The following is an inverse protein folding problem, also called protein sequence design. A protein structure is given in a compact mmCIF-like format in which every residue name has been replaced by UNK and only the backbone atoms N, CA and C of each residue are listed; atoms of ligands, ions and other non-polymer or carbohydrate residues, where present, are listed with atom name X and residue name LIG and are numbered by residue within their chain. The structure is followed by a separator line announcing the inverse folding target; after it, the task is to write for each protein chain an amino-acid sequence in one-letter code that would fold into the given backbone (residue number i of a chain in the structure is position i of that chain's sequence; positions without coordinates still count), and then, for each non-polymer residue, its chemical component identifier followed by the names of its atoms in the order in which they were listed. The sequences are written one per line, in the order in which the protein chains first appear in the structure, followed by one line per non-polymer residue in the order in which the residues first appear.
data_IF_794139549942
#
_entry.id   IF_794139549942
#
_cell.length_a   1.000
_cell.length_b   1.000
_cell.length_c   1.000
_cell.angle_alpha   90.00
_cell.angle_beta   90.00
_cell.angle_gamma   90.00
#
_symmetry.space_group_name_H-M   'P 1'
#
loop_
_entity.id
_entity.type
_entity.pdbx_description
1 polymer ?
#
# COMPACT_ATOMS: atom_id res chain seq x y z
N UNK A 1 -5.34 -5.26 22.18
CA UNK A 1 -4.26 -5.23 21.03
C UNK A 1 -5.05 -4.41 20.08
N UNK A 2 -4.79 -2.99 19.25
CA UNK A 2 -5.35 -2.76 17.91
C UNK A 2 -4.84 -3.24 16.54
N UNK A 3 -5.83 -4.03 15.98
CA UNK A 3 -5.92 -5.08 15.10
C UNK A 3 -5.80 -4.28 14.01
N UNK A 4 -4.33 -3.65 13.40
CA UNK A 4 -4.36 -3.27 12.14
C UNK A 4 -3.73 -3.89 10.89
N UNK A 5 -4.06 -5.42 11.03
CA UNK A 5 -3.31 -6.06 10.34
C UNK A 5 -3.69 -5.77 8.65
N UNK A 6 -2.93 -6.24 7.79
CA UNK A 6 -3.34 -6.17 6.62
C UNK A 6 -5.06 -7.08 5.72
N UNK A 7 -5.13 -8.38 6.95
CA UNK A 7 -6.16 -8.92 6.74
C UNK A 7 -7.37 -8.55 7.28
N UNK A 8 -7.26 -7.80 8.05
CA UNK A 8 -7.87 -6.56 9.24
C UNK A 8 -8.93 -5.86 8.26
N UNK A 9 -7.80 -4.86 7.84
CA UNK A 9 -8.07 -3.84 6.52
C UNK A 9 -8.46 -4.34 5.38
N UNK A 10 -8.45 -5.33 4.69
CA UNK A 10 -8.91 -5.95 3.49
C UNK A 10 -10.43 -6.58 3.45
N UNK A 11 -10.41 -7.34 4.72
CA UNK A 11 -11.40 -7.49 4.95
C UNK A 11 -12.82 -6.80 5.32
N UNK A 12 -12.58 -5.28 5.84
CA UNK A 12 -12.86 -4.20 6.19
C UNK A 12 -13.57 -3.70 4.31
N UNK A 13 -12.69 -3.69 3.53
CA UNK A 13 -12.83 -2.88 1.93
C UNK A 13 -13.31 -3.73 1.24
N UNK A 14 -13.38 -5.32 1.15
CA UNK A 14 -13.97 -6.19 0.37
C UNK A 14 -15.49 -6.50 0.63
N UNK A 15 -15.44 -6.12 2.17
CA UNK A 15 -17.03 -6.37 2.86
C UNK A 15 -18.02 -4.81 2.03
N UNK A 16 -17.12 -4.28 1.42
CA UNK A 16 -17.93 -3.09 0.89
C UNK A 16 -18.77 -3.29 -0.51
N UNK A 17 -18.15 -4.15 -1.14
CA UNK A 17 -18.50 -4.96 -2.70
C UNK A 17 -19.15 -6.12 -2.13
N UNK A 18 -19.30 -6.61 -1.45
CA UNK A 18 -20.23 -8.05 -1.18
C UNK A 18 -21.45 -7.56 -1.31
N UNK A 19 -22.13 -6.73 -0.98
CA UNK A 19 -23.54 -6.48 -0.99
C UNK A 19 -24.22 -6.40 -2.01
N UNK A 20 -25.32 -6.21 -1.92
CA UNK A 20 -26.18 -6.53 -3.02
C UNK A 20 -26.10 -5.14 -4.33
N UNK A 21 -25.95 -4.00 -3.25
CA UNK A 21 -25.47 -2.84 -3.81
C UNK A 21 -24.65 -3.04 -5.06
N UNK A 22 -23.38 -3.76 -4.90
CA UNK A 22 -22.22 -3.67 -5.36
C UNK A 22 -22.81 -4.07 -6.68
N UNK A 23 -23.64 -5.41 -6.78
CA UNK A 23 -24.27 -5.80 -8.00
C UNK A 23 -24.94 -4.79 -8.90
N UNK A 24 -25.90 -3.82 -8.27
CA UNK A 24 -26.73 -3.11 -8.59
C UNK A 24 -25.92 -2.19 -9.33
N UNK A 25 -24.78 -1.82 -8.60
CA UNK A 25 -23.21 -0.46 -9.25
C UNK A 25 -22.77 -1.30 -10.98
N UNK A 26 -22.51 -2.69 -10.06
CA UNK A 26 -21.83 -3.24 -11.43
C UNK A 26 -23.08 -3.29 -12.90
N UNK A 27 -24.51 -3.42 -12.28
CA UNK A 27 -25.05 -3.16 -13.62
C UNK A 27 -25.62 -2.04 -14.11
N UNK A 28 -25.72 -1.09 -13.92
CA UNK A 28 -25.48 0.24 -14.00
C UNK A 28 -24.94 0.56 -14.76
N UNK A 29 -23.79 0.10 -14.79
CA UNK A 29 -22.50 1.06 -15.67
C UNK A 29 -22.57 0.06 -17.14
N UNK A 30 -23.04 -1.07 -17.18
CA UNK A 30 -22.65 -1.87 -18.65
C UNK A 30 -24.07 -1.16 -19.02
N UNK A 31 -25.32 -0.94 -18.96
CA UNK A 31 -26.27 -0.52 -19.07
C UNK A 31 -26.44 1.13 -19.68
N UNK A 32 -24.90 1.76 -18.94
CA UNK A 32 -24.73 3.29 -19.44
C UNK A 32 -23.53 2.64 -20.52
N UNK A 33 -22.89 2.03 -20.37
CA UNK A 33 -21.83 2.14 -21.33
C UNK A 33 -22.91 1.17 -23.16
N UNK A 34 -23.50 0.81 -22.64
CA UNK A 34 -24.39 0.40 -23.97
C UNK A 34 -25.14 1.50 -24.42
N UNK A 35 -25.54 2.09 -23.77
CA UNK A 35 -26.41 3.93 -24.37
C UNK A 35 -25.35 4.34 -24.36
N UNK A 36 -24.35 4.52 -24.86
CA UNK A 36 -23.62 5.69 -24.94
C UNK A 36 -22.86 5.19 -26.18
N UNK A 37 -22.80 3.83 -26.04
CA UNK A 37 -22.26 3.21 -27.48
C UNK A 37 -23.05 3.23 -28.63
N UNK A 38 -24.60 3.03 -28.24
CA UNK A 38 -25.98 2.91 -29.52
C UNK A 38 -26.06 4.51 -29.79
N UNK A 39 -25.51 5.68 -28.53
CA UNK A 39 -25.50 6.96 -28.64
C UNK A 39 -24.67 7.09 -29.75
N UNK A 40 -23.38 6.20 -30.31
CA UNK A 40 -22.15 7.41 -30.55
C UNK A 40 -22.03 6.27 -32.02
N UNK A 41 -23.07 5.20 -32.39
CA UNK A 41 -23.33 4.18 -33.42
C UNK A 41 -24.58 5.61 -33.79
N UNK A 42 -25.21 6.12 -33.45
CA UNK A 42 -26.22 6.61 -34.41
C UNK A 42 -26.01 7.94 -34.46
N UNK A 43 -25.07 8.60 -33.38
CA UNK A 43 -24.11 9.77 -34.45
C UNK A 43 -23.30 9.12 -36.10
N UNK A 44 -22.51 8.47 -35.34
CA UNK A 44 -21.65 8.13 -36.71
C UNK A 44 -22.61 7.54 -37.96
N UNK A 45 -23.84 6.66 -38.14
CA UNK A 45 -24.40 6.84 -38.98
C UNK A 45 -25.30 7.88 -39.13
N UNK A 46 -25.74 8.74 -38.53
CA UNK A 46 -26.07 10.17 -39.13
C UNK A 46 -25.25 11.01 -39.72
N UNK A 47 -24.23 11.26 -39.38
CA UNK A 47 -23.09 12.29 -39.66
C UNK A 47 -23.03 12.22 -41.53
N UNK A 48 -22.68 10.64 -41.59
CA UNK A 48 -22.52 10.55 -42.75
C UNK A 48 -23.72 10.80 -43.83
N UNK A 49 -24.83 10.48 -43.59
CA UNK A 49 -25.87 10.98 -44.29
C UNK A 49 -26.21 12.76 -44.45
N UNK A 50 -25.27 13.41 -43.65
CA UNK A 50 -25.23 15.21 -44.11
C UNK A 50 -24.51 15.83 -44.36
N UNK A 51 -23.30 14.99 -44.78
CA UNK A 51 -22.54 16.02 -45.68
C UNK A 51 -22.92 15.63 -47.23
N UNK A 52 -23.40 16.95 -47.97
CA UNK A 52 -23.87 16.92 -49.49
C UNK A 52 -22.29 17.31 -50.40
N UNK A 53 -21.58 16.34 -50.44
CA UNK A 53 -20.25 16.49 -51.20
C UNK A 53 -19.33 15.30 -51.25
N UNK A 54 -19.51 14.25 -50.96
CA UNK A 54 -18.63 13.21 -51.46
C UNK A 54 -19.71 11.67 -50.64
N UNK A 55 -20.12 10.95 -51.62
CA UNK A 55 -20.82 9.70 -51.30
C UNK A 55 -19.35 8.61 -50.34
N UNK A 56 -19.46 9.34 -49.16
CA UNK A 56 -18.41 8.65 -47.98
C UNK A 56 -19.51 6.58 -47.53
N UNK A 57 -18.75 5.81 -47.65
CA UNK A 57 -19.70 4.99 -46.93
C UNK A 57 -20.15 5.31 -45.49
N UNK A 58 -21.64 5.37 -45.40
CA UNK A 58 -22.22 5.26 -43.96
C UNK A 58 -22.18 4.66 -42.83
N UNK A 59 -20.39 4.21 -43.00
CA UNK A 59 -19.82 3.35 -41.93
C UNK A 59 -18.52 3.77 -42.17
N UNK A 60 -17.87 4.37 -41.00
CA UNK A 60 -16.50 4.75 -40.80
C UNK A 60 -15.92 3.21 -40.24
N UNK A 61 -15.29 2.29 -40.94
CA UNK A 61 -14.92 1.02 -40.42
C UNK A 61 -13.73 1.45 -39.32
N UNK A 62 -12.96 2.66 -38.88
CA UNK A 62 -11.96 2.56 -37.70
C UNK A 62 -12.35 3.16 -36.34
N UNK A 63 -13.69 3.74 -36.70
CA UNK A 63 -14.52 4.39 -35.52
C UNK A 63 -15.38 3.49 -34.99
N UNK A 64 -16.03 2.38 -35.96
CA UNK A 64 -16.83 1.10 -35.36
C UNK A 64 -15.80 0.15 -34.30
N UNK A 65 -15.10 -0.12 -35.00
CA UNK A 65 -13.72 -1.10 -34.51
C UNK A 65 -13.13 -0.48 -33.02
N UNK A 66 -13.06 0.52 -33.29
CA UNK A 66 -12.53 1.01 -31.84
C UNK A 66 -13.81 1.59 -31.17
N UNK A 67 -14.84 1.49 -31.40
CA UNK A 67 -16.18 1.39 -30.29
C UNK A 67 -16.14 0.14 -29.99
N UNK A 68 -15.93 -1.08 -30.73
CA UNK A 68 -16.61 -2.32 -30.31
C UNK A 68 -15.32 -2.95 -29.57
N UNK A 69 -14.14 -2.29 -29.53
CA UNK A 69 -12.75 -2.94 -28.80
C UNK A 69 -12.94 -2.12 -27.80
N UNK A 70 -13.68 -0.72 -26.99
CA UNK A 70 -14.25 -0.19 -25.99
C UNK A 70 -15.01 -0.79 -25.27
N UNK A 71 -16.29 -1.34 -25.76
CA UNK A 71 -16.81 -2.18 -25.62
C UNK A 71 -16.95 -3.35 -24.95
N UNK A 72 -15.85 -4.40 -25.51
CA UNK A 72 -15.24 -5.51 -25.40
C UNK A 72 -14.58 -5.11 -23.73
N UNK A 73 -13.57 -4.10 -23.57
CA UNK A 73 -12.93 -3.92 -22.75
C UNK A 73 -13.88 -3.68 -21.29
N UNK A 74 -14.85 -2.77 -21.38
CA UNK A 74 -15.75 -2.76 -20.66
C UNK A 74 -16.75 -3.85 -19.83
N UNK A 75 -17.03 -4.84 -21.05
CA UNK A 75 -17.65 -5.94 -21.22
C UNK A 75 -16.69 -6.74 -20.19
N UNK A 76 -15.35 -6.54 -20.66
CA UNK A 76 -14.14 -7.23 -19.22
C UNK A 76 -14.10 -6.83 -18.39
N UNK A 77 -14.46 -5.26 -18.12
CA UNK A 77 -13.79 -4.51 -16.82
C UNK A 77 -13.59 -5.06 -15.65
N UNK A 78 -14.60 -5.78 -15.16
CA UNK A 78 -14.60 -6.88 -13.95
C UNK A 78 -13.87 -7.76 -13.70
N UNK A 79 -13.06 -8.34 -15.20
CA UNK A 79 -12.06 -9.03 -15.24
C UNK A 79 -10.74 -8.60 -15.64
N UNK A 80 -10.85 -7.46 -15.49
CA UNK A 80 -9.82 -6.72 -15.83
C UNK A 80 -9.46 -6.03 -14.58
N UNK A 81 -10.18 -5.88 -13.63
CA UNK A 81 -9.66 -5.87 -11.95
C UNK A 81 -9.58 -6.91 -11.61
N UNK A 82 -10.49 -8.00 -11.85
CA UNK A 82 -9.90 -9.24 -11.05
C UNK A 82 -8.19 -10.11 -11.47
N UNK A 83 -7.90 -9.82 -12.92
CA UNK A 83 -6.89 -10.06 -13.15
C UNK A 83 -5.63 -9.12 -12.74
N UNK A 84 -6.24 -7.68 -12.96
CA UNK A 84 -4.83 -7.10 -11.84
C UNK A 84 -4.82 -7.16 -10.77
N UNK A 85 -5.61 -7.38 -9.93
CA UNK A 85 -5.86 -8.04 -8.24
C UNK A 85 -4.90 -8.64 -7.87
N UNK A 86 -5.21 -10.26 -9.17
CA UNK A 86 -4.51 -10.93 -9.15
C UNK A 86 -3.18 -11.35 -9.51
N UNK A 87 -2.39 -10.66 -10.18
CA UNK A 87 -1.18 -10.06 -10.89
C UNK A 87 -0.62 -9.51 -9.75
N UNK A 88 -1.21 -8.78 -8.72
CA UNK A 88 -0.54 -8.05 -7.93
C UNK A 88 -1.03 -8.44 -6.12
N UNK A 89 -1.58 -9.07 -6.28
CA UNK A 89 -1.86 -9.28 -5.08
C UNK A 89 -0.51 -10.67 -4.28
N UNK A 90 -0.33 -10.95 -5.11
CA UNK A 90 1.24 -11.73 -4.48
C UNK A 90 2.17 -10.71 -3.59
N UNK A 91 2.22 -9.56 -4.38
CA UNK A 91 3.17 -8.56 -3.58
C UNK A 91 2.87 -8.02 -2.23
N UNK A 92 1.37 -8.22 -1.87
CA UNK A 92 1.44 -7.92 -0.22
C UNK A 92 1.14 -9.06 0.79
N UNK A 93 1.34 -10.54 -0.08
CA UNK A 93 2.38 -11.30 0.66
C UNK A 93 3.82 -11.37 1.00
N UNK A 94 4.50 -10.41 0.24
CA UNK A 94 5.95 -10.15 0.76
C UNK A 94 5.73 -9.32 2.03
N UNK A 95 4.59 -7.97 1.60
CA UNK A 95 4.46 -7.30 3.20
C UNK A 95 4.22 -8.22 5.01
N UNK A 96 3.85 -8.79 4.67
CA UNK A 96 3.20 -9.77 5.89
C UNK A 96 4.33 -10.75 6.67
N UNK A 97 5.23 -10.43 5.88
CA UNK A 97 6.84 -11.31 5.84
C UNK A 97 7.82 -10.70 7.00
N UNK A 98 7.59 -9.15 6.63
CA UNK A 98 8.73 -8.12 7.30
C UNK A 98 8.05 -7.81 8.13
N UNK A 99 8.29 -7.93 9.67
CA UNK A 99 7.77 -7.20 10.68
C UNK A 99 8.93 -5.53 10.76
N UNK A 100 8.12 -4.73 10.65
CA UNK A 100 8.14 -3.48 10.78
C UNK A 100 9.05 -2.70 11.71
N UNK A 101 9.61 -3.44 12.99
CA UNK A 101 10.34 -3.45 13.81
C UNK A 101 10.80 -4.89 14.87
N UNK A 102 11.93 -5.17 13.65
CA UNK A 102 12.37 -6.33 14.56
C UNK A 102 14.16 -5.66 15.29
N UNK A 103 13.98 -5.59 16.61
CA UNK A 103 14.92 -5.06 16.88
C UNK A 103 15.34 -5.52 18.41
N UNK A 104 16.73 -6.07 18.25
CA UNK A 104 17.72 -6.97 19.23
C UNK A 104 17.58 -6.66 20.73
N UNK A 105 17.27 -5.10 20.84
CA UNK A 105 16.85 -4.42 22.19
C UNK A 105 16.43 -5.29 23.54
N UNK A 106 15.22 -5.97 22.59
CA UNK A 106 14.63 -6.72 23.75
C UNK A 106 14.90 -8.34 23.63
N UNK A 107 16.09 -8.36 22.98
CA UNK A 107 16.31 -9.99 22.43
C UNK A 107 17.82 -9.95 23.46
N UNK A 108 17.83 -9.54 24.03
CA UNK A 108 18.77 -9.94 25.36
C UNK A 108 17.89 -11.84 25.35
N UNK A 109 18.95 -12.97 25.17
CA UNK A 109 18.73 -14.11 25.23
C UNK A 109 18.15 -14.10 26.73
N UNK A 110 17.20 -14.27 27.37
CA UNK A 110 17.45 -15.16 28.51
C UNK A 110 18.11 -16.69 28.25
N UNK A 111 19.19 -16.37 27.89
CA UNK A 111 20.26 -18.03 27.91
C UNK A 111 19.64 -18.75 29.49
N UNK A 112 18.69 -19.70 28.97
CA UNK A 112 17.77 -20.49 30.33
C UNK A 112 16.96 -20.08 30.61
N UNK A 113 15.65 -20.13 29.53
CA UNK A 113 14.30 -20.54 30.03
C UNK A 113 13.41 -21.51 29.32
N UNK A 114 14.33 -23.00 29.57
CA UNK A 114 13.73 -23.91 28.92
C UNK A 114 12.28 -24.01 28.86
N UNK A 115 11.19 -23.86 28.13
CA UNK A 115 9.58 -24.48 28.29
C UNK A 115 8.96 -24.08 29.80
N UNK A 116 8.76 -23.09 29.90
CA UNK A 116 7.66 -22.81 30.42
C UNK A 116 6.81 -21.28 30.51
N UNK A 117 5.72 -21.30 29.74
CA UNK A 117 4.96 -19.88 29.35
C UNK A 117 4.55 -19.93 30.28
N UNK A 118 5.22 -19.28 31.77
CA UNK A 118 4.79 -18.67 32.88
C UNK A 118 5.15 -17.41 33.44
N UNK A 119 3.98 -16.99 34.26
CA UNK A 119 4.04 -15.52 34.66
C UNK A 119 5.67 -15.52 35.43
N UNK A 120 6.18 -16.65 35.36
CA UNK A 120 7.66 -16.40 36.30
C UNK A 120 8.65 -16.02 35.05
N UNK A 121 8.63 -16.31 33.92
CA UNK A 121 9.45 -15.77 32.90
C UNK A 121 9.36 -14.23 32.53
N UNK A 122 8.28 -14.00 32.72
CA UNK A 122 7.38 -12.19 32.16
C UNK A 122 8.18 -11.81 33.99
N UNK A 123 7.83 -12.54 35.16
CA UNK A 123 8.68 -11.96 36.21
C UNK A 123 9.93 -11.61 36.39
N UNK A 124 10.66 -12.54 35.62
CA UNK A 124 12.46 -12.58 35.35
C UNK A 124 12.86 -11.82 34.74
N UNK A 125 12.05 -11.39 33.26
CA UNK A 125 12.00 -10.40 32.30
C UNK A 125 12.25 -9.23 33.46
N UNK A 126 11.00 -9.18 33.99
CA UNK A 126 10.76 -7.94 34.79
C UNK A 126 12.07 -7.25 35.52
N UNK A 127 12.27 -8.75 36.55
CA UNK A 127 13.01 -8.45 37.62
C UNK A 127 14.63 -7.80 37.00
N UNK A 128 14.98 -8.80 35.23
CA UNK A 128 16.45 -8.01 34.87
C UNK A 128 16.09 -6.49 34.40
N UNK A 129 15.03 -6.33 34.20
CA UNK A 129 14.61 -4.60 33.67
C UNK A 129 14.69 -4.10 34.56
N UNK A 130 14.30 -4.60 36.24
CA UNK A 130 14.67 -3.13 37.09
C UNK A 130 16.03 -3.27 37.62
N UNK A 131 16.49 -4.51 37.66
CA UNK A 131 17.78 -4.55 37.69
C UNK A 131 19.07 -3.36 37.00
N UNK A 132 18.52 -3.71 35.77
CA UNK A 132 19.33 -3.06 34.77
C UNK A 132 18.91 -1.31 34.84
N UNK A 133 17.94 -0.90 35.36
CA UNK A 133 17.33 0.20 35.20
C UNK A 133 17.72 0.94 36.78
N UNK A 134 17.76 0.33 37.56
CA UNK A 134 19.11 0.46 39.26
C UNK A 134 20.02 1.24 38.69
N UNK A 135 20.59 0.41 37.76
CA UNK A 135 22.20 0.53 37.29
C UNK A 135 22.46 1.67 36.68
N UNK A 136 21.41 1.56 35.68
CA UNK A 136 21.63 2.85 34.28
C UNK A 136 19.58 3.71 34.40
N UNK A 137 19.48 4.09 35.26
CA UNK A 137 17.99 4.85 34.62
C UNK A 137 18.04 5.41 33.10
N UNK A 138 19.18 5.97 32.40
CA UNK A 138 18.70 6.26 31.32
C UNK A 138 18.08 4.66 30.01
N UNK A 139 18.31 3.38 30.59
CA UNK A 139 17.51 2.60 30.04
C UNK A 139 16.79 2.59 29.40
N UNK A 140 15.79 2.73 30.82
CA UNK A 140 14.38 2.93 30.41
C UNK A 140 13.52 3.87 29.93
N UNK A 141 14.29 5.37 29.34
CA UNK A 141 14.38 6.18 29.16
C UNK A 141 14.21 5.55 27.14
N UNK A 142 15.34 5.03 26.90
CA UNK A 142 15.56 4.01 25.64
C UNK A 142 14.52 3.00 25.42
N UNK A 143 14.17 2.54 26.21
CA UNK A 143 13.11 1.13 26.01
C UNK A 143 11.74 1.72 25.61
N UNK A 144 11.68 3.20 26.74
CA UNK A 144 10.29 3.23 26.48
C UNK A 144 10.28 4.34 25.09
N UNK A 145 11.19 4.89 24.72
CA UNK A 145 11.40 5.60 23.09
C UNK A 145 11.04 4.55 22.06
N UNK A 146 12.04 3.67 22.74
CA UNK A 146 11.90 2.04 21.80
C UNK A 146 10.05 1.70 21.22
N UNK A 147 9.76 1.37 22.36
CA UNK A 147 8.08 1.49 22.87
C UNK A 147 7.24 1.92 21.60
N UNK A 148 7.79 3.06 22.17
CA UNK A 148 6.77 4.43 20.94
C UNK A 148 6.96 4.35 19.70
N UNK A 149 8.01 4.43 19.35
CA UNK A 149 8.59 4.31 17.90
C UNK A 149 8.26 2.76 17.25
N UNK A 150 8.41 1.60 18.05
CA UNK A 150 7.41 0.61 17.31
C UNK A 150 6.19 0.64 17.03
N UNK A 151 5.32 1.62 18.01
CA UNK A 151 4.08 2.11 18.18
C UNK A 151 3.95 3.15 16.76
N UNK A 152 4.46 3.77 16.62
CA UNK A 152 4.57 5.16 15.66
C UNK A 152 4.95 4.31 14.25
N UNK A 153 5.62 2.70 14.03
CA UNK A 153 6.26 2.46 13.04
C UNK A 153 4.37 1.41 12.31
N UNK A 154 3.64 0.89 13.43
CA UNK A 154 2.46 -0.11 13.00
C UNK A 154 1.71 1.05 12.56
N UNK A 155 1.47 2.31 12.93
CA UNK A 155 0.81 3.35 13.34
C UNK A 155 0.71 4.05 11.40
N UNK A 156 1.80 3.96 11.12
CA UNK A 156 2.55 4.31 9.84
C UNK A 156 1.97 3.14 8.80
N UNK A 157 2.30 1.85 9.20
CA UNK A 157 1.99 1.32 8.12
C UNK A 157 0.26 0.82 8.31
N UNK A 158 -0.50 0.99 9.21
CA UNK A 158 -2.02 0.76 9.00
C UNK A 158 -2.60 2.39 8.19
N UNK A 159 -1.99 3.29 8.82
CA UNK A 159 -1.97 4.63 7.99
C UNK A 159 -1.90 4.01 6.39
N UNK A 160 -0.92 3.63 6.37
CA UNK A 160 -0.68 3.22 4.31
C UNK A 160 -1.47 2.26 4.16
N UNK A 161 -1.80 1.26 4.76
CA UNK A 161 -2.89 0.23 4.09
C UNK A 161 -4.40 1.05 3.91
N UNK A 162 -4.35 1.65 4.92
CA UNK A 162 -6.25 2.06 5.07
C UNK A 162 -6.40 3.23 3.84
N UNK A 163 -5.23 3.86 3.83
CA UNK A 163 -4.84 4.91 2.25
C UNK A 163 -5.05 3.96 0.85
N UNK A 164 -4.10 3.12 1.15
CA UNK A 164 -4.30 2.49 -0.38
C UNK A 164 -5.35 2.15 -0.32
N UNK A 165 -5.92 0.96 0.26
CA UNK A 165 -7.20 0.52 0.31
C UNK A 165 -8.23 1.20 -0.34
N UNK A 166 -8.74 2.29 0.39
CA UNK A 166 -9.21 3.72 0.18
C UNK A 166 -9.40 4.16 -1.51
N UNK A 167 -7.91 4.25 -1.68
CA UNK A 167 -7.75 4.85 -3.12
C UNK A 167 -8.25 3.66 -4.27
N UNK A 168 -7.87 2.17 -3.95
CA UNK A 168 -8.16 1.47 -4.56
C UNK A 168 -9.91 1.48 -4.45
N UNK A 169 -10.47 1.16 -3.57
CA UNK A 169 -11.78 1.50 -3.53
C UNK A 169 -12.08 2.44 -3.99
N UNK A 170 -12.27 3.89 -4.13
CA UNK A 170 -12.40 4.85 -5.11
C UNK A 170 -12.31 4.46 -6.42
N UNK A 171 -11.33 4.20 -6.72
CA UNK A 171 -10.76 3.27 -8.45
C UNK A 171 -11.70 2.21 -8.91
N UNK A 172 -11.67 1.44 -8.35
CA UNK A 172 -12.57 0.57 -8.88
C UNK A 172 -14.53 1.18 -8.58
N UNK A 173 -14.38 2.09 -7.79
CA UNK A 173 -15.99 2.63 -7.91
C UNK A 173 -15.87 3.36 -9.31
N UNK A 174 -14.79 4.41 -9.83
CA UNK A 174 -14.48 5.16 -10.79
C UNK A 174 -14.57 4.62 -12.12
N UNK A 175 -13.94 3.22 -11.82
CA UNK A 175 -13.40 2.56 -13.55
C UNK A 175 -14.52 2.70 -14.13
N UNK A 176 -15.50 2.02 -13.80
CA UNK A 176 -16.65 1.49 -14.92
C UNK A 176 -17.27 3.05 -16.08
N UNK A 177 -17.01 4.37 -14.79
CA UNK A 177 -17.22 5.32 -15.29
C UNK A 177 -16.31 6.13 -16.22
N UNK A 178 -15.05 5.86 -15.78
CA UNK A 178 -13.77 5.78 -16.92
C UNK A 178 -14.10 5.31 -18.61
N UNK A 179 -14.40 3.76 -17.88
CA UNK A 179 -14.47 2.71 -19.24
C UNK A 179 -15.52 3.78 -19.76
N UNK A 180 -16.83 3.52 -19.59
CA UNK A 180 -18.09 4.28 -19.92
C UNK A 180 -17.49 5.69 -20.90
N UNK A 181 -17.18 6.39 -20.57
CA UNK A 181 -16.76 7.74 -21.13
C UNK A 181 -15.55 7.49 -22.02
N UNK A 182 -14.87 6.82 -22.42
CA UNK A 182 -13.80 6.56 -23.20
C UNK A 182 -14.37 6.44 -24.41
N UNK A 183 -15.48 5.60 -24.25
CA UNK A 183 -16.00 5.50 -25.62
C UNK A 183 -16.08 6.63 -26.61
N UNK A 184 -16.41 7.91 -25.92
CA UNK A 184 -15.84 9.08 -26.94
C UNK A 184 -14.59 9.27 -26.67
N UNK A 185 -14.27 9.82 -28.31
CA UNK A 185 -12.50 10.25 -28.91
C UNK A 185 -12.26 11.03 -28.31
N UNK A 186 -13.06 12.13 -27.51
CA UNK A 186 -12.83 13.48 -26.89
C UNK A 186 -12.16 12.95 -24.94
N UNK A 187 -12.51 11.91 -24.74
CA UNK A 187 -12.54 11.23 -23.23
C UNK A 187 -11.60 9.93 -23.28
N UNK A 188 -10.96 9.02 -24.24
CA UNK A 188 -10.32 8.50 -24.33
C UNK A 188 -9.03 8.39 -23.29
N UNK A 189 -8.77 9.10 -23.02
CA UNK A 189 -7.35 9.48 -22.34
C UNK A 189 -7.46 9.15 -20.63
N UNK A 190 -9.11 9.60 -20.41
CA UNK A 190 -9.39 9.37 -18.87
C UNK A 190 -9.24 7.51 -18.62
N UNK A 191 -9.55 6.92 -19.56
CA UNK A 191 -9.13 5.63 -19.35
C UNK A 191 -7.92 5.30 -18.73
N UNK A 192 -7.24 5.75 -20.04
CA UNK A 192 -5.31 5.65 -19.46
C UNK A 192 -4.89 5.69 -18.37
N UNK A 193 -5.43 7.34 -17.91
CA UNK A 193 -5.45 8.14 -16.77
C UNK A 193 -6.08 7.24 -15.78
N UNK A 194 -6.47 7.06 -15.59
CA UNK A 194 -7.38 5.94 -14.41
C UNK A 194 -6.73 4.20 -14.51
N UNK A 195 -6.41 4.03 -15.66
CA UNK A 195 -5.08 2.46 -15.51
C UNK A 195 -3.97 2.63 -14.93
N UNK A 196 -3.09 4.17 -15.59
CA UNK A 196 -1.72 4.31 -14.34
C UNK A 196 -2.18 4.43 -13.20
N UNK A 197 -3.27 5.34 -12.55
CA UNK A 197 -3.68 5.62 -11.22
C UNK A 197 -3.84 4.17 -10.22
N UNK A 198 -4.63 3.40 -10.79
CA UNK A 198 -5.22 2.05 -10.28
C UNK A 198 -3.58 1.31 -10.19
N UNK A 199 -2.55 0.86 -11.11
CA UNK A 199 -1.22 0.13 -11.38
C UNK A 199 -0.68 0.95 -10.14
N UNK A 200 -0.41 2.50 -9.95
CA UNK A 200 0.10 3.52 -9.15
C UNK A 200 -0.57 2.70 -7.59
N UNK A 201 -1.27 2.85 -7.17
CA UNK A 201 -2.24 2.57 -6.15
C UNK A 201 -1.50 1.07 -5.33
N UNK A 202 -1.57 0.12 -6.38
CA UNK A 202 -1.05 -1.25 -5.93
C UNK A 202 0.52 -1.33 -5.88
N UNK A 203 1.42 -0.57 -6.53
CA UNK A 203 2.84 -0.66 -6.79
C UNK A 203 2.95 0.43 -5.90
N UNK A 204 2.46 0.73 -4.77
CA UNK A 204 2.64 1.63 -3.63
C UNK A 204 3.66 1.27 -2.47
N UNK A 205 2.89 -0.36 -2.82
CA UNK A 205 3.24 -1.05 -1.37
C UNK A 205 4.68 -1.73 -1.89
N UNK A 206 6.03 -1.78 -3.15
CA UNK A 206 6.95 -2.22 -3.41
C UNK A 206 7.74 -0.75 -2.65
N UNK A 207 7.43 0.64 -3.14
CA UNK A 207 8.81 1.43 -2.15
C UNK A 207 8.41 1.23 -1.01
N UNK A 208 7.19 1.15 -0.32
CA UNK A 208 6.73 0.89 1.09
C UNK A 208 8.06 -0.04 1.65
N UNK A 209 7.74 -1.17 1.31
CA UNK A 209 8.40 -2.47 1.55
C UNK A 209 9.87 -2.49 1.39
N UNK A 210 10.39 -1.65 0.75
CA UNK A 210 11.66 -1.55 0.52
C UNK A 210 12.33 -0.34 1.67
N UNK A 211 11.35 0.63 1.81
CA UNK A 211 12.09 1.26 2.78
C UNK A 211 12.01 0.92 4.11
N UNK A 212 11.00 0.02 4.72
CA UNK A 212 11.50 -0.73 5.92
C UNK A 212 12.48 -1.94 5.44
N UNK A 213 12.81 -2.57 4.66
CA UNK A 213 13.58 -3.57 4.46
C UNK A 213 15.18 -2.37 4.65
N UNK A 214 15.54 -1.65 3.76
CA UNK A 214 16.32 -0.73 3.80
C UNK A 214 16.86 -0.08 4.94
N UNK A 215 15.75 0.71 5.68
CA UNK A 215 16.06 0.82 6.94
C UNK A 215 16.13 0.08 8.09
N UNK A 216 15.31 -1.01 8.24
CA UNK A 216 15.72 -2.14 8.89
C UNK A 216 17.24 -2.21 9.15
N UNK A 217 17.99 -2.58 7.80
CA UNK A 217 18.86 -3.47 7.52
C UNK A 217 20.26 -2.24 8.04
N UNK A 218 19.89 -0.71 7.98
CA UNK A 218 20.94 0.08 8.43
C UNK A 218 20.61 0.22 9.59
N UNK A 219 19.54 0.43 10.61
CA UNK A 219 19.58 0.36 11.96
C UNK A 219 20.49 -0.85 12.13
N UNK A 220 20.52 -2.45 11.64
CA UNK A 220 20.98 -3.27 12.62
C UNK A 220 22.53 -3.00 12.33
N UNK A 221 23.11 -2.87 10.89
CA UNK A 221 24.50 -2.48 10.56
C UNK A 221 25.11 -1.03 11.83
N UNK A 222 24.39 -0.31 12.53
CA UNK A 222 24.48 0.52 12.90
C UNK A 222 24.64 -0.03 14.45
N UNK A 223 23.47 -0.61 15.05
CA UNK A 223 23.87 -1.62 16.13
C UNK A 223 25.36 -2.61 16.30
N UNK A 224 25.58 -3.55 15.35
CA UNK A 224 26.49 -3.73 15.30
C UNK A 224 27.71 -3.06 15.37
N UNK A 225 27.91 -2.34 14.86
CA UNK A 225 28.94 -0.92 14.84
C UNK A 225 29.17 -0.19 16.10
N UNK A 226 27.61 0.16 16.84
CA UNK A 226 27.83 0.85 17.82
C UNK A 226 28.67 -0.59 19.01
N UNK A 227 28.13 -1.65 19.16
CA UNK A 227 28.59 -2.86 20.02
C UNK A 227 29.94 -2.85 19.84
N UNK A 228 30.55 -2.64 18.88
CA UNK A 228 31.83 -3.13 18.40
C UNK A 228 32.89 -1.68 18.68
N UNK A 229 31.93 -0.68 19.54
CA UNK A 229 33.01 0.44 19.85
C UNK A 229 33.81 -0.05 21.27
N UNK A 230 34.68 -0.03 21.36
CA UNK A 230 35.62 -0.25 23.07
C UNK A 230 34.66 0.68 23.76
N UNK A 231 34.35 1.82 23.74
CA UNK A 231 33.75 2.92 24.61
C UNK A 231 32.63 2.73 25.20
N UNK A 232 31.75 1.79 24.22
CA UNK A 232 30.57 1.55 24.91
C UNK A 232 30.22 0.92 26.13
N UNK A 233 30.89 -0.11 26.32
CA UNK A 233 30.93 -1.08 27.45
C UNK A 233 31.66 0.12 28.83
N UNK A 234 32.44 0.70 28.98
CA UNK A 234 32.99 1.88 29.76
C UNK A 234 32.16 2.40 30.15
N UNK A 235 31.54 3.09 29.83
CA UNK A 235 30.37 4.36 29.92
C UNK A 235 28.82 3.86 30.05
N UNK A 236 27.89 3.48 30.40
CA UNK A 236 26.97 2.78 30.14
C UNK A 236 25.79 4.19 30.00
N UNK A 237 25.97 5.42 30.15
CA UNK A 237 25.48 6.80 29.92
C UNK A 237 25.74 6.88 28.29
N UNK A 238 27.01 6.45 27.95
CA UNK A 238 26.94 6.47 26.51
C UNK A 238 26.27 5.45 25.69
N UNK A 239 26.31 4.01 26.38
CA UNK A 239 25.85 3.05 25.43
C UNK A 239 24.51 3.03 25.13
N UNK A 240 23.61 3.60 26.11
CA UNK A 240 22.11 4.06 25.84
C UNK A 240 22.03 5.60 24.97
N UNK A 241 22.46 6.36 24.97
CA UNK A 241 22.64 7.50 24.43
C UNK A 241 22.88 7.46 22.57
N UNK A 242 23.76 6.42 22.86
CA UNK A 242 23.97 5.87 21.18
C UNK A 242 22.73 5.13 20.50
N UNK A 243 22.32 4.52 21.30
CA UNK A 243 21.17 3.35 20.91
C UNK A 243 19.98 4.43 20.74
N UNK A 244 20.00 5.47 21.88
CA UNK A 244 18.71 6.51 21.19
C UNK A 244 18.80 7.10 19.86
N UNK A 245 20.16 7.62 19.73
CA UNK A 245 20.55 7.77 18.56
C UNK A 245 20.37 7.46 17.35
N UNK A 246 20.54 5.99 17.13
CA UNK A 246 20.66 5.00 16.40
C UNK A 246 19.50 4.78 16.13
N UNK A 247 18.08 5.09 17.40
CA UNK A 247 16.81 4.45 16.55
C UNK A 247 16.22 5.75 16.25
N UNK A 248 16.39 6.75 16.65
CA UNK A 248 15.75 8.23 16.24
C UNK A 248 16.51 8.32 15.06
N UNK A 249 17.66 8.49 14.86
CA UNK A 249 17.51 8.72 13.19
C UNK A 249 17.37 8.02 12.24
N UNK A 250 17.11 6.37 12.63
CA UNK A 250 16.72 5.56 11.50
C UNK A 250 14.90 5.71 10.93
N UNK A 251 14.41 6.13 12.20
CA UNK A 251 13.28 6.22 12.38
C UNK A 251 13.17 7.33 11.42
N UNK A 252 13.81 8.32 11.57
CA UNK A 252 13.66 10.02 10.46
C UNK A 252 14.08 9.82 9.39
N UNK A 253 14.70 8.70 8.64
CA UNK A 253 15.67 8.23 7.57
C UNK A 253 14.13 7.58 6.83
N UNK A 254 13.29 6.54 7.39
CA UNK A 254 12.06 6.00 7.22
C UNK A 254 11.18 6.78 6.71
N UNK A 255 10.77 7.91 7.85
CA UNK A 255 9.63 8.80 7.41
C UNK A 255 10.14 9.56 6.55
N UNK A 256 11.24 10.13 5.77
CA UNK A 256 11.61 11.15 4.78
C UNK A 256 11.61 10.08 3.86
N UNK A 257 12.19 8.58 3.72
CA UNK A 257 11.84 7.71 2.68
C UNK A 257 10.33 7.38 2.02
N UNK A 258 9.79 7.24 3.11
CA UNK A 258 8.29 6.93 2.36
C UNK A 258 7.83 8.33 1.98
N UNK A 259 7.66 9.41 2.36
CA UNK A 259 7.70 10.35 1.93
C UNK A 259 7.77 11.05 0.39
N UNK A 260 9.24 10.17 0.36
CA UNK A 260 10.04 10.56 -0.91
C UNK A 260 9.64 8.98 -1.86
N UNK A 261 9.21 7.98 -1.75
CA UNK A 261 9.17 6.99 -2.38
C UNK A 261 7.76 6.87 -3.03
N UNK A 262 6.81 7.51 -2.25
CA UNK A 262 5.70 7.73 -2.65
C UNK A 262 5.17 8.89 -3.44
N UNK A 263 5.30 9.62 -3.47
CA UNK A 263 5.73 10.77 -4.63
C UNK A 263 6.31 10.61 -5.80
N UNK A 264 7.37 9.30 -5.89
CA UNK A 264 8.02 9.17 -7.07
C UNK A 264 7.07 8.07 -8.03
N UNK A 265 6.39 7.70 -7.04
CA UNK A 265 5.51 6.09 -7.76
C UNK A 265 4.48 7.55 -8.40
N UNK A 266 3.89 7.89 -7.85
CA UNK A 266 2.91 8.72 -8.16
C UNK A 266 3.35 9.76 -9.63
N UNK A 267 4.53 10.32 -9.23
CA UNK A 267 5.18 11.19 -10.78
C UNK A 267 5.54 10.15 -11.79
N UNK A 268 5.68 8.86 -11.74
CA UNK A 268 5.77 7.78 -12.80
C UNK A 268 4.75 7.82 -13.48
N UNK A 269 3.64 7.47 -13.05
CA UNK A 269 2.56 7.18 -13.61
C UNK A 269 1.01 8.73 -13.65
N UNK A 270 1.97 9.81 -13.43
CA UNK A 270 1.41 11.62 -13.70
C UNK A 270 1.28 11.32 -15.60
#
# INVERSE_FOLDING_TARGET
MIDLSYDFIENIFSGIFSNEAAYWWSASYKLLAISFFLLTFYSNVLSTRLDWGEATLPFDKSKFINAIIVILLLASYDRILILLDAILSPLDSWVNTYDSFDHELFNEEVEDAEEDLGAMAYLKKAAVLVMETLENPFSIMVKLAYVVFWFLDNLIYGIFLVERFFFLTVLKILGPIAFSLSVFEKFRDILYKWFKLYVAAYLLILPFFLVIYITNEIYRELNLKAEAMPLIDILPNIKYSVYATIIGVSFFIKLRLFKKSSEYVYKLFA
#
